data_IF_754098187091
#
_entry.id   IF_754098187091
#
_cell.length_a   1.000
_cell.length_b   1.000
_cell.length_c   1.000
_cell.angle_alpha   90.00
_cell.angle_beta   90.00
_cell.angle_gamma   90.00
#
_symmetry.space_group_name_H-M   'P 1'
#
loop_
_entity.id
_entity.type
_entity.pdbx_description
1 polymer ?
#
# COMPACT_ATOMS: atom_id res chain seq x y z
N UNK A 1 35.21 14.70 -22.34
CA UNK A 1 34.64 15.35 -21.11
C UNK A 1 33.55 15.39 -21.22
N UNK A 2 32.78 15.99 -22.62
CA UNK A 2 31.20 15.85 -22.96
C UNK A 2 30.76 14.35 -23.07
N UNK A 3 31.63 13.28 -23.41
CA UNK A 3 30.64 11.75 -23.53
C UNK A 3 30.61 10.93 -22.17
N UNK A 4 31.84 11.54 -21.19
CA UNK A 4 31.85 11.14 -19.91
C UNK A 4 30.89 11.79 -18.62
N UNK A 5 30.13 12.87 -19.03
CA UNK A 5 29.32 13.39 -18.49
C UNK A 5 28.10 12.91 -19.07
N UNK A 6 27.62 12.54 -20.28
CA UNK A 6 26.57 12.29 -20.77
C UNK A 6 26.07 10.74 -19.91
N UNK A 7 27.19 9.53 -20.13
CA UNK A 7 27.88 8.38 -19.30
C UNK A 7 27.16 8.69 -17.74
N UNK A 8 27.43 9.66 -17.18
CA UNK A 8 27.01 10.05 -15.39
C UNK A 8 25.71 9.97 -15.48
N UNK A 9 24.91 10.92 -16.50
CA UNK A 9 23.96 10.84 -16.26
C UNK A 9 22.77 10.41 -16.82
N UNK A 10 23.13 9.71 -17.53
CA UNK A 10 22.58 8.50 -17.42
C UNK A 10 22.73 7.12 -16.45
N UNK A 11 23.64 7.22 -16.08
CA UNK A 11 23.73 6.14 -15.06
C UNK A 11 22.92 6.62 -13.68
N UNK A 12 22.65 8.24 -13.11
CA UNK A 12 21.79 8.61 -12.35
C UNK A 12 20.73 8.36 -12.46
N UNK A 13 20.24 8.73 -13.94
CA UNK A 13 19.02 8.62 -14.20
C UNK A 13 18.01 6.84 -14.11
N UNK A 14 19.54 5.88 -13.98
CA UNK A 14 19.11 5.01 -14.02
C UNK A 14 18.50 4.14 -12.79
N UNK A 15 19.08 4.92 -11.46
CA UNK A 15 19.23 4.55 -10.52
C UNK A 15 17.72 5.27 -9.57
N UNK A 16 17.31 5.99 -10.22
CA UNK A 16 15.96 7.07 -10.19
C UNK A 16 14.36 5.67 -9.79
N UNK A 17 14.39 5.24 -9.10
CA UNK A 17 13.09 4.24 -8.16
C UNK A 17 12.03 5.14 -7.65
N UNK A 18 10.99 5.30 -8.01
CA UNK A 18 9.83 5.59 -7.96
C UNK A 18 8.86 4.69 -7.58
N UNK A 19 9.00 4.16 -5.82
CA UNK A 19 8.29 2.92 -5.45
C UNK A 19 6.89 4.18 -5.44
N UNK A 20 5.55 3.62 -5.80
CA UNK A 20 4.68 3.88 -4.57
C UNK A 20 4.78 3.74 -3.27
N UNK A 21 4.15 4.63 -2.33
CA UNK A 21 4.86 4.45 -0.67
C UNK A 21 3.43 3.75 -0.47
N UNK A 22 3.53 2.91 0.71
CA UNK A 22 2.20 2.09 1.33
C UNK A 22 2.45 2.05 2.49
N UNK A 23 1.77 3.40 2.87
CA UNK A 23 1.19 3.75 4.42
C UNK A 23 0.56 2.50 5.49
N UNK A 24 -0.10 1.65 4.58
CA UNK A 24 -1.49 0.91 5.14
C UNK A 24 -0.96 -0.46 4.74
N UNK A 25 -0.54 -1.39 5.82
CA UNK A 25 -0.63 -2.71 5.43
C UNK A 25 -1.91 -3.21 6.11
N UNK A 26 -2.59 -4.51 5.33
CA UNK A 26 -3.68 -5.16 5.63
C UNK A 26 -3.02 -6.66 6.39
N UNK A 27 -3.73 -6.87 7.04
CA UNK A 27 -3.53 -8.99 7.37
C UNK A 27 -5.29 -9.07 7.78
N UNK A 28 -5.31 -10.07 6.63
CA UNK A 28 -6.86 -10.73 6.99
C UNK A 28 -6.94 -11.77 7.59
N UNK A 29 -7.94 -12.53 8.85
CA UNK A 29 -8.22 -13.28 9.95
C UNK A 29 -9.44 -13.82 9.29
N UNK A 30 -9.11 -15.04 9.20
CA UNK A 30 -10.38 -15.83 8.74
C UNK A 30 -10.33 -16.61 9.77
N UNK A 31 -11.56 -16.90 10.61
CA UNK A 31 -11.59 -18.01 11.26
C UNK A 31 -12.88 -18.69 11.17
N UNK A 32 -12.74 -20.37 11.16
CA UNK A 32 -13.75 -20.87 10.59
C UNK A 32 -14.89 -20.98 11.70
N UNK A 33 -16.16 -20.75 11.86
CA UNK A 33 -17.16 -21.04 13.56
C UNK A 33 -17.74 -22.28 13.36
N UNK A 34 -18.39 -22.76 11.69
CA UNK A 34 -19.26 -24.16 11.54
C UNK A 34 -19.11 -24.75 10.03
N UNK A 35 -19.57 -25.20 9.59
CA UNK A 35 -20.08 -25.45 7.57
C UNK A 35 -20.12 -24.75 7.28
N UNK A 36 -20.78 -23.80 8.06
CA UNK A 36 -21.43 -22.23 6.82
C UNK A 36 -20.93 -21.23 7.31
N UNK A 37 -20.93 -20.79 8.14
CA UNK A 37 -20.42 -19.71 9.08
C UNK A 37 -19.02 -19.34 9.29
N UNK A 38 -18.20 -18.12 9.09
CA UNK A 38 -17.07 -17.38 9.41
C UNK A 38 -16.98 -16.36 9.62
N UNK A 39 -15.62 -16.06 10.55
CA UNK A 39 -15.36 -14.76 11.33
C UNK A 39 -14.40 -13.97 9.87
N UNK A 40 -14.33 -13.25 10.04
CA UNK A 40 -13.19 -12.38 8.53
C UNK A 40 -12.99 -11.26 9.95
N UNK A 41 -11.84 -11.50 10.03
CA UNK A 41 -11.20 -9.69 10.77
C UNK A 41 -10.20 -9.43 9.93
N UNK A 42 -10.49 -7.74 9.36
CA UNK A 42 -8.80 -7.22 8.72
C UNK A 42 -8.29 -5.93 9.37
N UNK A 43 -6.88 -6.67 9.89
CA UNK A 43 -6.65 -5.38 10.72
C UNK A 43 -5.62 -4.63 9.89
N UNK A 44 -5.82 -3.77 10.02
CA UNK A 44 -5.15 -2.56 9.11
C UNK A 44 -4.48 -1.48 10.22
N UNK A 45 -2.57 -1.77 9.61
CA UNK A 45 -1.41 -0.69 10.45
C UNK A 45 -1.36 0.55 9.58
N UNK A 46 -1.92 1.53 10.03
CA UNK A 46 -1.86 2.48 9.29
C UNK A 46 -0.59 3.51 10.28
N UNK A 47 -0.04 4.32 8.98
CA UNK A 47 0.85 5.13 9.45
C UNK A 47 0.52 6.76 10.01
N UNK A 48 1.25 7.57 10.55
CA UNK A 48 0.24 8.75 11.06
C UNK A 48 -0.01 9.01 9.96
N UNK A 49 -0.95 10.22 9.96
CA UNK A 49 -1.70 11.37 8.74
C UNK A 49 -2.14 10.48 7.84
N UNK A 50 -2.47 9.17 7.67
CA UNK A 50 -3.39 8.34 6.63
C UNK A 50 -4.73 8.09 7.49
N UNK A 51 -5.38 7.53 6.99
CA UNK A 51 -7.25 7.44 7.82
C UNK A 51 -7.64 6.25 7.03
N UNK A 52 -8.40 5.36 7.27
CA UNK A 52 -9.32 4.58 6.72
C UNK A 52 -10.48 5.00 6.58
N UNK A 53 -11.51 5.21 5.94
CA UNK A 53 -12.71 5.70 5.78
C UNK A 53 -13.69 4.81 5.78
N UNK A 54 -14.80 5.22 6.10
CA UNK A 54 -16.45 4.42 6.99
C UNK A 54 -16.33 3.27 6.22
N UNK A 55 -16.36 1.84 6.75
CA UNK A 55 -16.98 0.76 5.39
C UNK A 55 -18.62 0.69 5.21
N UNK A 56 -19.17 1.47 6.57
CA UNK A 56 -20.74 1.36 6.22
C UNK A 56 -20.93 3.21 6.31
N UNK A 57 -21.32 3.53 4.63
CA UNK A 57 -22.01 4.44 4.02
C UNK A 57 -23.48 4.70 4.64
N UNK A 58 -24.24 5.49 4.50
CA UNK A 58 -25.32 5.81 4.26
C UNK A 58 -25.98 5.82 2.74
N UNK A 59 -26.74 5.48 2.11
CA UNK A 59 -27.52 5.61 0.91
C UNK A 59 -27.14 7.31 0.15
N UNK A 60 -26.56 7.08 -0.80
CA UNK A 60 -26.06 8.51 -1.31
C UNK A 60 -24.54 9.10 -0.74
N UNK A 61 -23.77 8.65 0.00
CA UNK A 61 -22.72 8.58 0.24
C UNK A 61 -22.65 9.77 1.89
#
# INVERSE_FOLDING_TARGET
MRLFITGIFFLIVSLAQSQIYDPVSFKPDVQKIDDTHYALSIHASIEPGWHLYAQNVPDGG
#
